data_IF_006078809581
#
_entry.id   IF_006078809581
#
_cell.length_a   1.000
_cell.length_b   1.000
_cell.length_c   1.000
_cell.angle_alpha   90.00
_cell.angle_beta   90.00
_cell.angle_gamma   90.00
#
_symmetry.space_group_name_H-M   'P 1'
#
loop_
_entity.id
_entity.type
_entity.pdbx_description
1 polymer ?
#
# COMPACT_ATOMS: atom_id res chain seq x y z
N UNK A 1 -18.61 -9.31 -28.49
CA UNK A 1 -18.92 -9.55 -26.86
C UNK A 1 -19.76 -8.85 -26.50
N UNK A 2 -20.94 -9.78 -25.85
CA UNK A 2 -22.07 -8.77 -25.53
C UNK A 2 -22.00 -7.89 -24.13
N UNK A 3 -22.72 -7.01 -23.72
CA UNK A 3 -22.40 -6.32 -22.85
C UNK A 3 -22.23 -6.62 -21.38
N UNK A 4 -21.93 -6.45 -20.94
CA UNK A 4 -21.66 -7.02 -19.23
C UNK A 4 -23.25 -6.68 -18.58
N UNK A 5 -23.47 -7.87 -17.52
CA UNK A 5 -24.45 -7.52 -17.00
C UNK A 5 -24.65 -6.75 -15.79
N UNK A 6 -25.61 -6.47 -14.86
CA UNK A 6 -25.61 -5.44 -13.92
C UNK A 6 -24.57 -6.33 -12.95
N UNK A 7 -24.88 -7.71 -12.45
CA UNK A 7 -24.42 -8.47 -11.81
C UNK A 7 -22.55 -9.10 -11.68
N UNK A 8 -22.71 -8.98 -13.26
CA UNK A 8 -20.76 -8.65 -13.45
C UNK A 8 -20.14 -7.43 -13.18
N UNK A 9 -20.91 -6.27 -13.29
CA UNK A 9 -20.58 -4.64 -12.84
C UNK A 9 -20.12 -5.03 -11.53
N UNK A 10 -21.44 -5.31 -10.71
CA UNK A 10 -21.13 -5.13 -9.25
C UNK A 10 -20.50 -6.07 -8.86
N UNK A 11 -20.20 -7.60 -9.25
CA UNK A 11 -18.86 -8.23 -9.17
C UNK A 11 -17.90 -7.84 -8.82
N UNK A 12 -17.38 -7.38 -10.41
CA UNK A 12 -16.07 -6.47 -10.45
C UNK A 12 -16.26 -5.42 -9.42
N UNK A 13 -16.46 -4.42 -9.37
CA UNK A 13 -16.59 -3.11 -8.27
C UNK A 13 -16.05 -3.62 -6.84
N UNK A 14 -17.03 -4.73 -6.33
CA UNK A 14 -16.13 -5.62 -5.08
C UNK A 14 -15.05 -6.02 -5.18
N UNK A 15 -15.00 -6.65 -6.33
CA UNK A 15 -13.35 -7.75 -6.80
C UNK A 15 -12.23 -6.04 -6.56
N UNK A 16 -12.76 -4.97 -6.79
CA UNK A 16 -11.77 -3.67 -6.72
C UNK A 16 -11.29 -3.03 -5.39
N UNK A 17 -12.81 -3.59 -4.54
CA UNK A 17 -12.12 -3.06 -3.36
C UNK A 17 -11.76 -3.87 -2.57
N UNK A 18 -11.60 -5.58 -2.73
CA UNK A 18 -11.23 -6.97 -2.27
C UNK A 18 -9.36 -6.68 -2.26
N UNK A 19 -9.28 -5.93 -4.10
CA UNK A 19 -7.96 -5.73 -3.94
C UNK A 19 -7.58 -4.85 -3.35
N UNK A 20 -8.08 -3.60 -3.27
CA UNK A 20 -7.49 -2.49 -2.17
C UNK A 20 -7.30 -2.66 -1.23
N UNK A 21 -8.35 -3.56 -0.50
CA UNK A 21 -8.09 -3.98 1.22
C UNK A 21 -6.82 -5.24 1.32
N UNK A 22 -6.45 -5.64 0.25
CA UNK A 22 -4.99 -6.41 0.33
C UNK A 22 -3.88 -5.69 0.10
N UNK A 23 -3.64 -4.41 -0.53
CA UNK A 23 -2.87 -3.80 -0.85
C UNK A 23 -2.45 -2.88 0.09
N UNK A 24 -3.56 -2.38 0.48
CA UNK A 24 -3.54 -1.52 2.00
C UNK A 24 -3.28 -2.36 3.52
N UNK A 25 -3.82 -3.64 3.42
CA UNK A 25 -2.89 -4.25 4.11
C UNK A 25 -1.27 -4.43 4.32
N UNK A 26 -1.03 -4.87 3.04
CA UNK A 26 0.49 -4.72 2.55
C UNK A 26 0.94 -3.68 3.49
N UNK A 27 0.61 -2.56 2.73
CA UNK A 27 1.32 -0.75 3.27
C UNK A 27 1.34 -1.25 4.75
N UNK A 28 0.50 -1.59 5.33
CA UNK A 28 0.20 -1.10 6.94
C UNK A 28 1.20 -2.65 7.44
N UNK A 29 1.50 -3.70 6.63
CA UNK A 29 2.65 -4.50 7.38
C UNK A 29 4.06 -3.87 7.10
N UNK A 30 4.28 -3.27 5.70
CA UNK A 30 5.23 -2.60 5.79
C UNK A 30 5.92 -1.10 6.75
N UNK A 31 5.07 -0.62 6.91
CA UNK A 31 4.78 0.53 8.08
C UNK A 31 5.02 -0.18 9.65
N UNK A 32 4.64 -1.57 9.64
CA UNK A 32 5.04 -1.80 10.74
C UNK A 32 6.20 -2.66 10.52
N UNK A 33 7.21 -3.24 9.94
CA UNK A 33 8.56 -3.67 9.41
C UNK A 33 9.09 -2.40 9.93
N UNK A 34 8.81 -1.09 9.10
CA UNK A 34 9.63 -0.08 9.12
C UNK A 34 9.85 0.21 10.33
N UNK A 35 8.51 0.24 11.77
CA UNK A 35 9.14 0.63 12.49
C UNK A 35 9.81 -0.39 13.31
N UNK A 36 9.99 -1.33 13.04
CA UNK A 36 10.81 -2.13 13.68
C UNK A 36 12.20 -1.70 13.30
N UNK A 37 12.54 -1.96 11.90
CA UNK A 37 13.64 -1.54 11.60
C UNK A 37 14.74 -0.21 11.84
N UNK A 38 13.47 0.67 12.44
CA UNK A 38 14.26 2.29 13.42
C UNK A 38 14.96 1.69 14.88
N UNK A 39 13.58 0.74 15.18
CA UNK A 39 14.26 0.53 16.50
C UNK A 39 15.21 -0.66 16.64
N UNK A 40 15.77 -1.28 15.42
CA UNK A 40 17.22 -1.96 15.76
C UNK A 40 17.88 -0.98 15.68
N UNK A 41 18.41 0.01 16.64
CA UNK A 41 19.64 0.26 16.82
C UNK A 41 20.39 -0.30 17.43
N UNK A 42 21.82 -0.11 17.20
CA UNK A 42 22.96 -0.66 17.89
C UNK A 42 23.87 0.39 17.57
N UNK A 43 24.08 0.86 19.17
CA UNK A 43 24.91 2.35 19.62
C UNK A 43 26.42 1.78 19.74
N UNK A 44 27.50 2.58 19.80
CA UNK A 44 28.91 2.20 19.92
C UNK A 44 29.22 1.84 20.99
N UNK A 45 27.92 1.58 22.26
CA UNK A 45 28.53 0.57 23.02
C UNK A 45 28.33 -0.95 23.10
N UNK A 46 27.17 -0.92 21.98
CA UNK A 46 27.32 -2.51 21.85
C UNK A 46 28.42 -2.73 20.43
N UNK A 47 28.65 -2.13 20.45
CA UNK A 47 30.08 -1.90 19.48
C UNK A 47 31.47 -1.72 20.11
N UNK A 48 32.22 -2.84 19.85
CA UNK A 48 33.89 -2.91 20.55
C UNK A 48 34.38 -1.61 20.08
N UNK A 49 35.22 -1.33 20.89
CA UNK A 49 36.17 0.05 20.20
C UNK A 49 37.06 0.29 19.29
N UNK A 50 37.57 -1.54 18.65
CA UNK A 50 37.92 -1.46 17.09
C UNK A 50 36.97 -1.09 16.30
N UNK A 51 35.55 -1.76 16.31
CA UNK A 51 34.60 -0.97 15.23
C UNK A 51 33.80 0.13 15.08
N UNK A 52 33.90 0.62 16.29
CA UNK A 52 34.19 1.87 16.16
C UNK A 52 35.11 2.62 15.34
N UNK A 53 36.33 2.40 15.59
CA UNK A 53 37.50 3.35 15.03
C UNK A 53 37.80 2.58 13.76
N UNK A 54 37.19 1.58 13.04
CA UNK A 54 36.94 1.53 11.90
C UNK A 54 35.70 1.81 10.66
N UNK A 55 35.29 2.56 11.81
CA UNK A 55 33.81 2.96 11.58
C UNK A 55 32.37 2.44 11.11
N UNK A 56 32.54 0.74 11.76
CA UNK A 56 31.40 -0.21 11.71
C UNK A 56 29.80 0.52 12.13
N UNK A 57 30.22 0.92 13.10
CA UNK A 57 28.61 1.69 13.74
C UNK A 57 28.46 2.29 12.56
N UNK A 58 29.21 3.31 11.95
CA UNK A 58 28.29 3.93 10.72
C UNK A 58 27.78 3.14 9.85
N UNK A 59 28.41 2.26 9.53
CA UNK A 59 28.21 1.71 8.56
C UNK A 59 26.69 0.66 8.30
N UNK A 60 26.33 0.32 9.99
CA UNK A 60 25.06 -0.20 10.05
C UNK A 60 24.16 0.73 10.20
N UNK A 61 24.02 2.00 11.06
CA UNK A 61 23.05 2.94 10.85
C UNK A 61 22.72 3.12 9.24
N UNK A 62 23.68 3.24 8.58
CA UNK A 62 23.20 3.88 7.25
C UNK A 62 22.27 2.80 6.55
N UNK A 63 22.98 1.82 6.60
CA UNK A 63 22.06 0.49 6.04
C UNK A 63 20.61 -0.09 6.59
N UNK A 64 20.70 0.30 8.06
CA UNK A 64 19.64 0.68 8.95
C UNK A 64 18.78 1.39 8.65
N UNK A 65 18.68 2.60 8.19
CA UNK A 65 18.59 4.05 7.67
C UNK A 65 17.63 3.62 6.13
N UNK A 66 18.30 3.06 5.47
CA UNK A 66 18.41 2.64 4.20
C UNK A 66 17.13 1.77 3.95
N UNK A 67 17.23 0.52 4.89
CA UNK A 67 16.30 -0.44 4.53
C UNK A 67 14.96 0.21 5.30
N UNK A 68 14.89 1.26 6.49
CA UNK A 68 14.03 1.92 6.86
C UNK A 68 13.09 2.54 5.87
N UNK A 69 14.43 3.44 4.91
CA UNK A 69 13.24 4.44 4.21
C UNK A 69 12.53 3.36 3.12
N UNK A 70 12.88 2.60 2.37
CA UNK A 70 12.76 1.25 1.36
C UNK A 70 11.23 0.92 2.07
N UNK A 71 11.63 0.37 2.78
CA UNK A 71 9.80 -0.19 3.67
C UNK A 71 9.12 0.86 3.27
N UNK A 72 9.44 2.39 4.20
CA UNK A 72 8.07 4.07 3.97
C UNK A 72 8.07 3.48 2.48
N UNK A 73 9.06 3.60 1.75
CA UNK A 73 8.53 3.68 0.24
C UNK A 73 7.83 2.42 -0.05
N UNK A 74 7.86 1.88 -0.31
CA UNK A 74 7.00 0.45 -0.57
C UNK A 74 5.72 0.85 0.23
N UNK A 75 5.62 0.83 1.46
CA UNK A 75 4.37 1.09 1.97
C UNK A 75 3.55 2.41 0.76
N UNK A 76 4.06 3.46 1.07
CA UNK A 76 3.59 4.48 0.04
C UNK A 76 2.99 3.67 -1.42
N UNK A 77 3.60 3.48 -1.89
CA UNK A 77 3.54 2.73 -3.02
C UNK A 77 2.47 1.51 -3.21
N UNK A 78 2.03 0.91 -2.28
CA UNK A 78 0.80 -0.06 -1.74
C UNK A 78 -0.35 0.89 -1.56
N UNK A 79 0.03 2.34 -1.13
CA UNK A 79 -1.01 2.98 -0.51
C UNK A 79 -1.51 3.26 -1.62
N UNK A 80 -0.90 3.77 -2.50
CA UNK A 80 -0.94 4.80 -3.89
C UNK A 80 -1.96 3.56 -4.79
N UNK A 81 -1.24 2.40 -5.18
CA UNK A 81 -2.11 1.23 -5.88
C UNK A 81 -3.61 1.45 -5.17
N UNK A 82 -3.62 1.10 -3.57
CA UNK A 82 -4.96 0.82 -3.02
C UNK A 82 -6.27 2.10 -3.33
N UNK A 83 -5.42 3.15 -3.23
CA UNK A 83 -6.57 4.58 -3.51
C UNK A 83 -6.47 4.77 -4.57
N UNK A 84 -5.85 4.38 -6.18
CA UNK A 84 -6.34 4.06 -7.23
C UNK A 84 -7.29 2.95 -7.86
N UNK A 85 -7.27 1.51 -7.32
CA UNK A 85 -8.69 0.84 -7.32
C UNK A 85 -9.47 1.15 -6.46
N UNK A 86 -9.81 2.03 -5.47
CA UNK A 86 -11.14 2.55 -4.59
C UNK A 86 -11.47 3.69 -5.47
N UNK A 87 -10.89 4.15 -6.07
CA UNK A 87 -10.75 5.38 -6.93
C UNK A 87 -11.80 5.02 -8.54
N UNK A 88 -10.95 3.78 -8.73
CA UNK A 88 -11.78 3.33 -10.21
C UNK A 88 -12.97 2.72 -9.70
N UNK A 89 -13.31 1.86 -8.67
CA UNK A 89 -14.80 1.53 -8.20
C UNK A 89 -15.75 2.46 -7.35
N UNK A 90 -14.98 3.27 -7.12
CA UNK A 90 -16.10 4.62 -6.92
C UNK A 90 -16.50 5.47 -8.01
N UNK A 91 -16.10 5.15 -9.44
CA UNK A 91 -16.24 5.63 -10.77
C UNK A 91 -17.21 4.92 -11.30
N UNK A 92 -16.97 3.49 -11.41
CA UNK A 92 -17.72 2.30 -11.95
C UNK A 92 -19.28 2.55 -11.28
N UNK A 93 -19.15 2.36 -9.89
CA UNK A 93 -20.71 2.85 -8.84
C UNK A 93 -21.38 4.00 -9.45
N UNK A 94 -20.65 4.91 -9.38
CA UNK A 94 -21.45 6.32 -10.24
C UNK A 94 -21.92 6.37 -11.26
N UNK A 95 -21.24 5.81 -12.45
CA UNK A 95 -21.85 5.36 -13.30
C UNK A 95 -22.86 4.34 -14.11
N UNK A 96 -22.51 3.21 -13.54
CA UNK A 96 -23.92 2.29 -12.76
C UNK A 96 -24.65 2.96 -12.44
N UNK A 97 -25.54 3.89 -11.13
CA UNK A 97 -26.19 4.44 -10.53
C UNK A 97 -27.19 5.43 -11.36
N UNK A 98 -26.19 6.24 -12.45
CA UNK A 98 -26.84 7.09 -13.08
C UNK A 98 -27.21 6.59 -14.19
N UNK A 99 -26.72 5.17 -15.28
CA UNK A 99 -27.14 4.52 -16.04
C UNK A 99 -28.82 3.63 -15.26
N UNK A 100 -28.97 3.44 -14.40
CA UNK A 100 -30.13 2.67 -13.87
C UNK A 100 -31.17 4.05 -13.46
N UNK A 101 -30.51 4.97 -13.19
CA UNK A 101 -31.48 6.40 -13.17
C UNK A 101 -31.61 6.69 -14.46
N UNK A 102 -31.19 6.96 -15.60
CA UNK A 102 -31.73 7.28 -16.88
C UNK A 102 -32.75 6.47 -17.59
N UNK A 103 -32.55 4.82 -17.64
CA UNK A 103 -33.40 4.00 -17.83
C UNK A 103 -34.65 4.35 -17.30
N UNK A 104 -34.88 4.06 -16.08
CA UNK A 104 -35.93 4.51 -14.87
C UNK A 104 -36.64 5.60 -15.68
N UNK A 105 -35.86 7.05 -16.21
CA UNK A 105 -36.81 8.02 -16.67
C UNK A 105 -37.47 7.89 -18.25
N UNK A 106 -36.92 6.28 -18.62
CA UNK A 106 -37.47 6.38 -20.32
C UNK A 106 -38.60 4.81 -20.28
N UNK A 107 -38.86 4.65 -19.34
CA UNK A 107 -39.78 3.70 -19.18
C UNK A 107 -40.78 4.38 -18.29
#
# INVERSE_FOLDING_TARGET
>A
MGTPSKDMIDASIKALYTDAGTWAGMADQLDAMERVARGLTLSTFEFSGLAHAVGLDEVYNNLQERMASLLKEGSANFDSIAGALRTAADGYARDEEKAVHRMKKIY
#
